data_IF_716062052651
#
_entry.id   IF_716062052651
#
_cell.length_a   1.000
_cell.length_b   1.000
_cell.length_c   1.000
_cell.angle_alpha   90.00
_cell.angle_beta   90.00
_cell.angle_gamma   90.00
#
_symmetry.space_group_name_H-M   'P 1'
#
loop_
_entity.id
_entity.type
_entity.pdbx_description
1 polymer ?
#
# COMPACT_ATOMS: atom_id res chain seq x y z
N UNK A 1 5.49 15.17 17.68
CA UNK A 1 4.61 14.20 17.74
C UNK A 1 4.75 12.83 16.50
N UNK A 2 5.98 13.17 15.46
CA UNK A 2 6.36 12.35 14.80
C UNK A 2 7.37 10.85 15.16
N UNK A 3 8.03 10.99 16.52
CA UNK A 3 8.66 10.01 17.01
C UNK A 3 7.12 8.49 17.76
N UNK A 4 6.36 9.56 18.28
CA UNK A 4 5.70 8.39 18.98
C UNK A 4 4.69 7.81 18.21
N UNK A 5 4.41 8.55 16.44
CA UNK A 5 3.72 8.08 15.55
C UNK A 5 4.55 7.05 14.91
N UNK A 6 5.84 7.30 14.95
CA UNK A 6 6.63 6.28 13.98
C UNK A 6 6.81 5.05 15.08
N UNK A 7 6.90 5.48 16.11
CA UNK A 7 6.78 4.01 17.07
C UNK A 7 5.54 3.37 17.47
N UNK A 8 4.26 4.07 17.10
CA UNK A 8 2.69 3.32 17.24
C UNK A 8 2.25 2.57 15.83
N UNK A 9 2.54 2.97 14.77
CA UNK A 9 2.24 2.83 13.64
C UNK A 9 3.39 2.12 12.66
N UNK A 10 4.54 2.18 12.39
CA UNK A 10 5.42 1.59 11.70
C UNK A 10 5.62 0.13 12.32
N UNK A 11 6.20 0.03 13.58
CA UNK A 11 6.34 -1.17 14.10
C UNK A 11 5.82 -1.26 15.51
N UNK A 12 4.11 -1.75 16.11
CA UNK A 12 3.70 -2.12 16.59
C UNK A 12 4.82 -2.73 17.64
N UNK A 13 5.25 -3.77 17.69
CA UNK A 13 5.81 -5.17 18.17
C UNK A 13 6.97 -4.30 19.37
N UNK A 14 7.29 -3.36 19.22
CA UNK A 14 8.32 -2.51 20.41
C UNK A 14 6.89 -2.38 21.54
N UNK A 15 5.94 -2.09 21.22
CA UNK A 15 5.13 -1.52 22.12
C UNK A 15 4.54 -2.91 22.83
N UNK A 16 4.38 -3.83 22.27
CA UNK A 16 3.52 -4.88 22.77
C UNK A 16 4.72 -5.45 23.59
N UNK A 17 5.78 -5.02 23.39
CA UNK A 17 7.12 -5.92 24.51
C UNK A 17 6.92 -4.90 25.63
N UNK A 18 7.00 -4.02 25.52
CA UNK A 18 6.68 -2.74 26.25
C UNK A 18 5.58 -2.78 27.16
N UNK A 19 3.90 -3.33 26.92
CA UNK A 19 2.96 -3.72 27.43
C UNK A 19 3.43 -5.25 27.97
N UNK A 20 3.67 -6.07 27.72
CA UNK A 20 4.51 -7.19 28.11
C UNK A 20 5.48 -7.04 29.68
N UNK A 21 6.37 -5.94 29.05
CA UNK A 21 6.75 -5.82 30.36
C UNK A 21 6.27 -5.17 31.77
N UNK A 22 5.38 -4.20 31.46
CA UNK A 22 4.53 -3.89 32.36
C UNK A 22 3.58 -4.67 33.03
N UNK A 23 2.93 -5.87 31.80
CA UNK A 23 1.86 -6.69 32.48
C UNK A 23 2.79 -7.52 33.41
N UNK A 24 4.08 -8.23 33.42
CA UNK A 24 4.87 -8.84 33.92
C UNK A 24 5.26 -8.64 35.65
N UNK A 25 5.31 -6.65 35.20
CA UNK A 25 5.57 -6.33 36.73
C UNK A 25 4.74 -6.46 37.80
N UNK A 26 3.57 -6.01 37.12
CA UNK A 26 1.86 -5.76 37.74
C UNK A 26 1.48 -7.25 38.51
N UNK A 27 1.79 -8.45 37.57
CA UNK A 27 1.86 -9.87 37.99
C UNK A 27 2.71 -10.11 38.77
N UNK A 28 3.81 -9.70 38.91
CA UNK A 28 4.70 -10.12 40.07
C UNK A 28 4.73 -9.39 41.25
N UNK A 29 3.66 -7.74 40.94
CA UNK A 29 3.43 -7.75 42.57
C UNK A 29 2.45 -7.70 43.16
N UNK A 30 1.53 -8.33 42.30
CA UNK A 30 -0.09 -9.24 42.61
C UNK A 30 0.22 -10.08 43.48
N UNK A 31 1.26 -11.09 42.68
CA UNK A 31 1.91 -12.37 43.61
C UNK A 31 2.38 -12.46 45.09
N UNK A 32 3.27 -10.87 45.07
CA UNK A 32 4.02 -10.89 46.48
C UNK A 32 2.22 -9.95 47.11
N UNK A 33 1.71 -9.13 46.87
CA UNK A 33 0.76 -8.34 47.75
C UNK A 33 -0.65 -9.18 47.65
N UNK A 34 -1.15 -10.10 46.82
CA UNK A 34 -2.47 -10.17 47.19
C UNK A 34 -3.62 -9.54 47.47
N UNK A 35 -3.38 -7.99 47.31
CA UNK A 35 -3.99 -7.22 47.35
C UNK A 35 -5.54 -7.11 46.14
N UNK A 36 -6.89 -7.08 46.19
CA UNK A 36 -8.02 -7.08 45.00
C UNK A 36 -7.56 -5.56 44.30
N UNK A 37 -6.40 -4.40 44.72
CA UNK A 37 -6.24 -3.08 44.13
C UNK A 37 -5.24 -3.46 42.87
N UNK A 38 -4.54 -4.72 43.11
CA UNK A 38 -3.73 -5.02 42.28
C UNK A 38 -4.18 -6.08 40.95
N UNK A 39 -5.29 -6.53 41.65
CA UNK A 39 -6.00 -7.22 40.22
C UNK A 39 -6.45 -6.48 39.58
N UNK A 40 -7.23 -5.51 39.65
CA UNK A 40 -7.94 -4.70 39.36
C UNK A 40 -6.88 -3.57 38.29
N UNK A 41 -5.53 -3.18 38.65
CA UNK A 41 -4.23 -2.68 37.84
C UNK A 41 -4.01 -3.39 36.91
N UNK A 42 -3.89 -5.34 37.07
CA UNK A 42 -3.51 -6.20 35.98
C UNK A 42 -3.98 -6.08 34.79
N UNK A 43 -5.70 -5.12 34.69
CA UNK A 43 -6.85 -5.56 33.60
C UNK A 43 -6.05 -3.48 32.66
N UNK A 44 -5.55 -3.20 33.20
CA UNK A 44 -4.77 -2.02 32.47
C UNK A 44 -4.38 -1.88 31.42
N UNK A 45 -3.06 -2.58 31.55
CA UNK A 45 -1.84 -3.17 30.29
C UNK A 45 -2.94 -3.83 29.28
N UNK A 46 -4.13 -5.61 30.07
CA UNK A 46 -4.69 -5.65 29.00
C UNK A 46 -5.74 -5.28 28.05
N UNK A 47 -6.65 -4.12 29.03
CA UNK A 47 -7.21 -3.17 27.89
C UNK A 47 -6.48 -2.27 26.80
N UNK A 48 -5.37 -1.57 27.40
CA UNK A 48 -4.56 -0.89 26.79
C UNK A 48 -4.14 -2.02 25.69
N UNK A 49 -3.98 -2.79 25.75
CA UNK A 49 -3.36 -3.75 24.58
C UNK A 49 -4.49 -4.49 23.65
N UNK A 50 -5.53 -4.24 24.01
CA UNK A 50 -6.71 -4.42 23.17
C UNK A 50 -6.86 -2.95 22.44
N UNK A 51 -6.46 -1.87 23.31
CA UNK A 51 -7.13 -0.65 22.61
C UNK A 51 -5.68 -0.02 21.54
N UNK A 52 -4.88 -0.38 21.40
CA UNK A 52 -3.99 -0.56 20.52
C UNK A 52 -4.12 -1.81 19.49
N UNK A 53 -4.09 -3.00 19.43
CA UNK A 53 -4.73 -3.92 18.58
C UNK A 53 -5.43 -3.26 18.01
N UNK A 54 -6.33 -2.25 18.22
CA UNK A 54 -8.01 -2.12 17.87
C UNK A 54 -7.30 -0.99 17.52
N UNK A 55 -7.23 0.27 17.51
CA UNK A 55 -6.60 1.12 16.70
C UNK A 55 -5.39 0.63 15.69
N UNK A 56 -4.73 -0.37 15.65
CA UNK A 56 -3.42 -0.85 14.73
C UNK A 56 -4.79 -1.47 13.73
N UNK A 57 -5.88 -1.99 14.16
CA UNK A 57 -6.46 -2.64 12.43
C UNK A 57 -7.54 -1.31 12.73
N UNK A 58 -7.84 -0.29 12.71
CA UNK A 58 -8.63 0.76 12.34
C UNK A 58 -7.71 2.08 12.01
N UNK A 59 -6.24 2.23 11.66
CA UNK A 59 -5.43 3.20 11.08
C UNK A 59 -5.32 1.97 9.46
N UNK A 60 -6.07 2.07 8.76
CA UNK A 60 -5.60 2.03 7.50
C UNK A 60 -4.06 2.36 7.07
N UNK A 61 -3.30 1.41 6.96
CA UNK A 61 -1.59 1.59 6.45
C UNK A 61 -1.59 1.89 5.38
N UNK A 62 -0.62 3.45 4.78
CA UNK A 62 -0.44 3.35 3.90
C UNK A 62 0.44 2.57 2.88
N UNK A 63 0.12 1.54 3.02
CA UNK A 63 0.65 0.10 2.19
C UNK A 63 -0.73 -0.40 1.65
N UNK A 64 -2.31 -0.27 2.56
CA UNK A 64 -3.22 -1.05 2.21
C UNK A 64 -3.66 0.06 1.41
N UNK A 65 -3.61 1.02 1.68
CA UNK A 65 -4.23 2.71 0.95
C UNK A 65 -3.76 2.35 -0.81
N UNK A 66 -2.21 2.21 -0.60
CA UNK A 66 -1.24 2.10 -2.21
C UNK A 66 -2.01 1.14 -2.95
N UNK A 67 -2.07 -0.43 -2.01
CA UNK A 67 -2.23 -1.37 -2.54
C UNK A 67 -3.95 -1.46 -3.48
N UNK A 68 -4.79 -0.71 -2.55
CA UNK A 68 -6.52 -0.91 -2.79
C UNK A 68 -6.28 0.59 -4.39
N UNK A 69 -5.99 1.24 -3.90
CA UNK A 69 -5.11 1.98 -5.35
C UNK A 69 -4.56 1.76 -6.56
N UNK A 70 -3.81 0.28 -6.25
CA UNK A 70 -3.75 -0.37 -7.50
C UNK A 70 -4.48 -1.31 -8.01
N UNK A 71 -5.43 -2.23 -7.10
CA UNK A 71 -6.81 -3.10 -7.60
C UNK A 71 -7.83 -1.86 -7.99
N UNK A 72 -7.81 -0.80 -7.37
CA UNK A 72 -8.92 0.12 -8.06
C UNK A 72 -8.37 0.47 -9.69
N UNK A 73 -7.75 0.94 -9.74
CA UNK A 73 -6.54 1.21 -11.26
C UNK A 73 -6.65 0.13 -12.27
N UNK A 74 -6.43 -0.85 -11.63
CA UNK A 74 -6.70 -2.72 -12.62
C UNK A 74 -7.99 -2.62 -12.72
N UNK A 75 -9.06 -2.52 -11.90
CA UNK A 75 -10.54 -2.40 -12.38
C UNK A 75 -11.06 -1.45 -13.36
N UNK A 76 -10.47 -0.27 -12.98
CA UNK A 76 -10.97 1.06 -13.96
C UNK A 76 -10.18 0.47 -15.53
N UNK A 77 -9.11 0.11 -15.48
CA UNK A 77 -8.75 -0.60 -16.89
C UNK A 77 -9.15 -1.90 -17.65
N UNK A 78 -9.76 -2.39 -17.33
CA UNK A 78 -11.08 -3.41 -17.26
C UNK A 78 -11.74 -2.70 -17.76
N UNK A 79 -12.70 -1.47 -17.01
CA UNK A 79 -13.84 -0.96 -17.46
C UNK A 79 -13.45 -0.21 -18.15
N UNK A 80 -12.23 0.54 -18.95
CA UNK A 80 -12.17 1.47 -20.12
C UNK A 80 -12.01 2.97 -19.35
N UNK A 81 -11.93 2.66 -18.25
CA UNK A 81 -11.86 4.13 -17.48
C UNK A 81 -10.91 4.88 -17.23
N UNK A 82 -10.33 5.45 -18.03
CA UNK A 82 -9.60 6.07 -18.87
C UNK A 82 -8.97 7.47 -17.37
N UNK A 83 -10.72 8.00 -17.30
CA UNK A 83 -10.50 9.68 -16.60
C UNK A 83 -10.37 8.65 -14.74
N UNK A 84 -11.24 7.71 -14.45
CA UNK A 84 -10.78 7.88 -13.35
C UNK A 84 -9.01 6.99 -12.62
N UNK A 85 -8.77 6.55 -14.28
CA UNK A 85 -7.59 5.88 -13.96
C UNK A 85 -6.53 7.12 -13.60
N UNK A 86 -6.74 8.82 -14.21
CA UNK A 86 -5.54 9.92 -14.40
C UNK A 86 -6.30 10.59 -13.09
N UNK A 87 -7.28 10.16 -12.29
CA UNK A 87 -7.69 10.55 -10.70
C UNK A 87 -6.42 10.16 -9.77
N UNK A 88 -5.62 8.96 -9.95
CA UNK A 88 -4.50 8.18 -9.06
C UNK A 88 -3.45 8.87 -9.41
N UNK A 89 -3.17 9.84 -10.82
CA UNK A 89 -1.79 10.49 -10.99
C UNK A 89 -1.83 11.57 -9.87
N UNK A 90 -0.75 11.95 -9.56
CA UNK A 90 -0.40 13.50 -9.59
C UNK A 90 -0.17 14.51 -10.82
N UNK A 91 -0.80 15.95 -10.52
CA UNK A 91 -0.64 16.21 -11.81
C UNK A 91 0.77 16.23 -12.60
N UNK A 92 1.55 16.34 -11.57
CA UNK A 92 3.50 16.33 -12.08
C UNK A 92 3.96 14.97 -12.41
N UNK A 93 2.66 14.09 -12.74
CA UNK A 93 3.14 12.79 -12.98
C UNK A 93 4.07 12.71 -14.61
N UNK A 94 4.94 11.54 -14.40
CA UNK A 94 5.97 11.15 -15.49
C UNK A 94 5.86 9.58 -15.68
N UNK A 95 5.36 9.21 -17.06
CA UNK A 95 5.81 7.84 -16.90
C UNK A 95 7.23 7.51 -18.00
N UNK A 96 7.62 6.39 -17.68
CA UNK A 96 8.61 5.65 -18.63
C UNK A 96 8.25 3.97 -18.96
N UNK A 97 7.64 4.57 -20.42
CA UNK A 97 6.88 2.99 -21.00
C UNK A 97 8.24 1.92 -21.87
N UNK A 98 7.70 0.86 -21.81
CA UNK A 98 9.04 0.23 -22.77
C UNK A 98 8.95 1.09 -23.65
N UNK A 99 10.43 1.42 -24.57
CA UNK A 99 11.41 1.78 -25.81
C UNK A 99 10.44 3.05 -26.18
N UNK A 100 9.88 3.70 -24.84
CA UNK A 100 9.12 5.10 -25.36
C UNK A 100 10.22 5.97 -24.73
N UNK A 101 10.19 7.27 -24.39
CA UNK A 101 10.76 8.57 -24.32
C UNK A 101 9.81 8.70 -23.27
N UNK A 102 9.97 9.72 -22.03
CA UNK A 102 9.39 10.18 -21.02
C UNK A 102 8.23 11.00 -21.18
N UNK A 103 7.02 10.55 -20.96
CA UNK A 103 5.50 11.12 -21.22
C UNK A 103 5.08 11.77 -20.09
N UNK A 104 3.99 12.62 -20.27
CA UNK A 104 3.84 13.56 -18.84
C UNK A 104 2.16 12.95 -18.84
N UNK A 105 1.20 13.59 -17.85
CA UNK A 105 0.46 12.82 -17.50
C UNK A 105 -0.62 12.95 -18.96
N UNK A 106 -0.62 13.60 -19.48
CA UNK A 106 -1.81 13.80 -20.45
C UNK A 106 -1.27 12.88 -21.68
N UNK A 107 -0.39 12.67 -21.91
CA UNK A 107 0.35 11.67 -23.23
C UNK A 107 0.50 10.36 -22.74
N UNK A 108 0.01 9.63 -20.99
CA UNK A 108 0.43 8.67 -20.18
C UNK A 108 -1.00 7.84 -20.80
N UNK A 109 -1.89 9.21 -20.29
CA UNK A 109 -3.70 9.21 -20.43
C UNK A 109 -4.06 8.51 -21.56
N UNK A 110 -3.55 9.47 -22.39
CA UNK A 110 -3.56 9.47 -24.23
C UNK A 110 -3.19 7.86 -24.91
N UNK A 111 -1.95 7.89 -24.25
CA UNK A 111 -1.74 6.22 -24.84
C UNK A 111 -2.07 5.29 -24.15
N UNK A 112 -2.68 5.27 -22.60
CA UNK A 112 -3.53 4.35 -21.77
C UNK A 112 -5.42 4.35 -22.65
N UNK A 113 -5.50 5.42 -23.21
CA UNK A 113 -6.69 4.96 -23.79
C UNK A 113 -7.04 4.64 -25.17
N UNK A 114 -5.77 5.16 -25.53
CA UNK A 114 -5.42 4.24 -27.29
C UNK A 114 -5.23 2.80 -26.95
N UNK A 115 -4.30 2.11 -25.85
CA UNK A 115 -4.02 0.56 -26.01
C UNK A 115 -5.25 0.08 -25.81
N UNK A 116 -6.66 0.80 -24.85
CA UNK A 116 -7.82 0.35 -24.15
C UNK A 116 -8.99 0.49 -24.99
N UNK A 117 -8.52 1.21 -26.51
CA UNK A 117 -9.31 1.38 -27.16
C UNK A 117 -9.55 -0.13 -28.50
N UNK A 118 -8.85 -0.79 -28.66
CA UNK A 118 -8.61 -2.14 -29.50
C UNK A 118 -7.54 -2.58 -29.06
N UNK A 119 -6.89 -4.10 -28.83
CA UNK A 119 -8.37 -5.10 -28.59
C UNK A 119 -9.50 -4.93 -27.21
N UNK A 120 -8.58 -4.04 -27.19
CA UNK A 120 -9.32 -3.62 -25.51
C UNK A 120 -9.07 -4.91 -24.55
N UNK A 121 -8.90 -4.15 -22.97
CA UNK A 121 -8.45 -4.75 -21.95
C UNK A 121 -9.59 -6.19 -21.48
N UNK A 122 -9.18 -7.29 -21.14
CA UNK A 122 -10.33 -7.93 -20.68
C UNK A 122 -10.38 -8.45 -19.04
N UNK A 123 -8.82 -8.26 -18.76
CA UNK A 123 -8.88 -8.84 -17.08
C UNK A 123 -6.85 -8.36 -17.09
N UNK A 124 -7.07 -7.51 -15.62
CA UNK A 124 -5.53 -7.29 -15.31
C UNK A 124 -5.71 -7.59 -13.59
N UNK A 125 -4.61 -8.70 -13.64
CA UNK A 125 -4.42 -9.27 -12.09
C UNK A 125 -3.33 -8.47 -12.04
N UNK A 126 -3.39 -7.72 -10.32
CA UNK A 126 -1.71 -7.48 -9.91
C UNK A 126 -1.78 -8.25 -8.89
N UNK A 127 -0.22 -8.99 -8.89
CA UNK A 127 0.34 -9.25 -8.00
C UNK A 127 1.86 -9.23 -7.31
N UNK A 128 2.20 -9.89 -6.79
CA UNK A 128 4.05 -10.01 -6.04
C UNK A 128 3.87 -8.09 -5.15
N UNK A 129 2.98 -7.38 -5.00
CA UNK A 129 2.78 -5.90 -4.78
C UNK A 129 3.87 -5.88 -3.37
N UNK A 130 4.78 -5.27 -3.48
CA UNK A 130 5.91 -4.48 -2.27
C UNK A 130 5.93 -3.19 -2.74
N UNK A 131 5.62 -2.68 -1.19
CA UNK A 131 5.67 -1.31 -1.56
C UNK A 131 6.46 -0.96 0.18
N UNK A 132 6.96 0.19 0.18
CA UNK A 132 8.47 0.40 0.92
C UNK A 132 8.09 2.50 1.07
N UNK A 133 7.98 2.44 2.32
CA UNK A 133 7.16 3.72 2.65
C UNK A 133 8.39 4.79 3.23
N UNK A 134 8.28 5.65 2.93
CA UNK A 134 9.26 6.60 3.31
C UNK A 134 8.50 8.35 3.84
N UNK A 135 8.88 8.71 4.68
CA UNK A 135 7.70 9.74 5.01
C UNK A 135 6.76 10.04 4.24
N UNK A 136 6.00 10.57 3.30
CA UNK A 136 5.05 11.53 2.94
C UNK A 136 5.93 11.17 1.29
N UNK A 137 6.63 10.12 0.72
CA UNK A 137 6.81 9.21 -0.16
C UNK A 137 6.80 7.69 -0.13
N UNK A 138 6.24 7.14 -1.18
CA UNK A 138 6.96 5.95 -1.32
C UNK A 138 6.72 4.80 -2.82
N UNK A 139 7.36 4.14 -2.50
CA UNK A 139 7.88 3.31 -3.77
C UNK A 139 6.82 1.70 -4.07
N UNK A 140 6.29 1.36 -4.96
CA UNK A 140 6.01 0.16 -5.09
C UNK A 140 6.65 -0.24 -6.03
N UNK A 141 6.74 -1.83 -6.32
CA UNK A 141 7.01 -2.62 -7.32
C UNK A 141 6.23 -3.63 -7.38
N UNK A 142 5.25 -4.13 -8.66
CA UNK A 142 4.36 -4.90 -8.77
C UNK A 142 5.05 -5.67 -9.98
N UNK A 143 3.90 -7.22 -10.43
CA UNK A 143 4.05 -7.56 -11.50
C UNK A 143 1.98 -7.44 -11.88
N UNK A 144 1.77 -7.15 -13.10
CA UNK A 144 0.55 -7.66 -13.72
C UNK A 144 0.91 -8.84 -14.92
N UNK A 145 -0.40 -9.35 -15.01
CA UNK A 145 -0.50 -10.29 -16.16
C UNK A 145 -1.94 -9.66 -16.59
N UNK A 146 -2.12 -9.26 -17.69
CA UNK A 146 -3.05 -8.46 -19.07
C UNK A 146 -3.47 -9.38 -19.84
N UNK A 147 -4.71 -10.04 -19.72
CA UNK A 147 -5.35 -10.79 -21.04
C UNK A 147 -6.55 -9.52 -21.66
N UNK A 148 -6.10 -9.67 -22.96
CA UNK A 148 -6.75 -8.93 -24.38
C UNK A 148 -7.98 -9.34 -24.60
N UNK A 149 -8.75 -8.70 -24.81
CA UNK A 149 -10.32 -9.53 -25.75
C UNK A 149 -10.19 -10.19 -27.20
N UNK A 150 -8.68 -10.05 -27.81
CA UNK A 150 -8.37 -10.77 -28.76
C UNK A 150 -7.64 -12.26 -28.52
N UNK A 151 -7.38 -12.05 -27.16
CA UNK A 151 -6.93 -13.47 -26.77
C UNK A 151 -5.12 -13.17 -26.76
N UNK A 152 -4.98 -12.58 -26.37
CA UNK A 152 -3.69 -11.94 -26.07
C UNK A 152 -3.06 -11.60 -24.38
N UNK A 153 -2.14 -12.52 -23.90
CA UNK A 153 -1.64 -12.68 -22.84
C UNK A 153 -0.39 -11.89 -22.26
N UNK A 154 0.29 -11.43 -21.12
CA UNK A 154 1.24 -11.33 -21.15
C UNK A 154 1.51 -10.41 -19.64
N UNK A 155 2.78 -10.47 -19.47
CA UNK A 155 3.05 -10.41 -17.80
C UNK A 155 4.10 -8.96 -18.46
N UNK A 156 3.77 -8.21 -17.28
CA UNK A 156 4.30 -6.63 -17.42
C UNK A 156 4.63 -6.46 -16.00
N UNK A 157 6.27 -6.11 -15.66
CA UNK A 157 6.69 -5.55 -14.42
C UNK A 157 7.04 -3.74 -14.10
N UNK A 158 6.35 -3.47 -13.02
CA UNK A 158 6.01 -2.22 -12.82
C UNK A 158 7.04 -1.60 -11.76
N UNK A 159 6.93 -0.51 -12.01
CA UNK A 159 7.96 0.40 -10.39
C UNK A 159 6.93 1.51 -10.69
N UNK A 160 6.16 1.98 -9.62
CA UNK A 160 5.14 3.73 -9.10
C UNK A 160 6.03 4.21 -8.06
N UNK A 161 6.53 5.69 -8.49
CA UNK A 161 6.79 6.52 -7.44
C UNK A 161 5.67 7.26 -6.55
N UNK A 162 5.39 7.38 -5.51
CA UNK A 162 4.39 7.89 -4.81
C UNK A 162 4.37 9.47 -4.24
N UNK A 163 3.81 10.12 -3.88
CA UNK A 163 4.01 11.11 -3.12
C UNK A 163 2.04 11.22 -2.12
N UNK A 164 2.00 11.78 -1.38
CA UNK A 164 1.02 11.51 -0.55
C UNK A 164 0.46 13.42 -0.39
N UNK A 165 -1.16 13.15 -0.69
CA UNK A 165 -1.33 14.48 -1.12
C UNK A 165 -2.54 14.45 0.01
N UNK A 166 -3.14 15.73 0.01
CA UNK A 166 -4.40 15.96 1.30
C UNK A 166 -5.40 14.93 1.35
N UNK A 167 -5.45 14.91 -0.43
CA UNK A 167 -6.63 13.56 -0.96
C UNK A 167 -6.40 12.68 -0.84
N UNK A 168 -4.68 12.09 -0.46
CA UNK A 168 -4.48 10.56 -0.48
C UNK A 168 -3.07 10.09 -1.46
N UNK A 169 -2.66 9.01 -1.30
CA UNK A 169 -1.62 8.95 -2.31
C UNK A 169 -1.78 9.11 -3.80
N UNK A 170 -0.68 9.68 -4.40
CA UNK A 170 -0.64 10.06 -5.79
C UNK A 170 0.65 9.37 -6.68
N UNK A 171 0.26 9.06 -8.07
CA UNK A 171 1.53 8.59 -8.48
C UNK A 171 2.08 9.61 -9.08
N UNK A 172 3.32 10.20 -8.66
CA UNK A 172 4.50 10.87 -9.44
C UNK A 172 5.23 10.03 -10.54
N UNK A 173 5.79 8.81 -10.92
CA UNK A 173 5.97 8.63 -11.66
C UNK A 173 5.70 7.31 -12.27
N UNK A 174 5.97 6.36 -13.15
CA UNK A 174 5.16 5.27 -13.55
C UNK A 174 6.60 4.76 -14.47
N UNK A 175 7.04 3.75 -14.27
CA UNK A 175 8.04 2.68 -15.14
C UNK A 175 7.61 1.73 -14.95
N UNK A 176 7.84 1.01 -16.79
CA UNK A 176 8.09 -0.26 -16.60
C UNK A 176 9.38 -1.11 -16.68
N UNK A 177 9.32 -2.22 -15.82
CA UNK A 177 10.29 -2.96 -15.64
C UNK A 177 10.86 -3.83 -16.75
N UNK A 178 11.70 -4.32 -17.11
CA UNK A 178 11.85 -5.60 -17.66
C UNK A 178 11.54 -6.23 -17.26
N UNK A 179 10.66 -7.58 -17.98
CA UNK A 179 9.92 -8.73 -17.23
C UNK A 179 11.43 -9.83 -17.60
N UNK A 180 12.11 -10.36 -16.28
CA UNK A 180 12.79 -11.31 -16.13
C UNK A 180 11.71 -12.45 -16.90
N UNK A 181 11.92 -12.90 -18.20
CA UNK A 181 11.74 -13.83 -19.08
C UNK A 181 12.69 -14.83 -18.46
N UNK A 182 12.20 -15.91 -17.73
CA UNK A 182 12.54 -17.05 -17.85
C UNK A 182 13.17 -17.71 -18.38
N UNK A 183 14.38 -18.00 -19.29
CA UNK A 183 15.26 -18.67 -20.14
C UNK A 183 14.16 -19.44 -20.96
N UNK A 184 13.81 -20.19 -22.11
CA UNK A 184 13.20 -21.05 -22.16
C UNK A 184 14.00 -22.47 -21.94
#
# INVERSE_FOLDING_TARGET
>A
MDAIARALLEDPSSIYVILGMAELVILAGWALQRTRGWAKAALAPILLGVCVGLLAMLVVTDREQITRNLTDIASRAEASDVAGIGAHLDGQCTAVLFARGPLDKSATLEWASAMMAAPGVASVNVFDVEVTVTGHKAVSTFDTAVSLRNGWRGRLAWQLDWIERPDGWRIVRVRSLPVDTPGP
#
